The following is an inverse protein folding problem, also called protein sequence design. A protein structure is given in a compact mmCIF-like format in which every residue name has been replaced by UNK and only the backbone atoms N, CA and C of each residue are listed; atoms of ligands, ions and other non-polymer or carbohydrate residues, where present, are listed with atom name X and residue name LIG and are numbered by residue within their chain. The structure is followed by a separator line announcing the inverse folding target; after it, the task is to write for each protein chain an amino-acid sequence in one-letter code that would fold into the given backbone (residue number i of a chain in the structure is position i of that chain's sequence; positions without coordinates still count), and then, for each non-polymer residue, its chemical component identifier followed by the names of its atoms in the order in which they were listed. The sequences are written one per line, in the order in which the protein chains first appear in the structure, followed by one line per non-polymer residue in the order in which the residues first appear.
data_IF_072416662482
#
_entry.id   IF_072416662482
#
_cell.length_a   1.000
_cell.length_b   1.000
_cell.length_c   1.000
_cell.angle_alpha   90.00
_cell.angle_beta   90.00
_cell.angle_gamma   90.00
#
_symmetry.space_group_name_H-M   'P 1'
#
loop_
_entity.id
_entity.type
_entity.pdbx_description
1 polymer ?
#
# COMPACT_ATOMS: atom_id res chain seq x y z
N UNK A 1 -14.91 -0.44 -7.93
CA UNK A 1 -15.79 -0.47 -9.25
C UNK A 1 -14.34 0.06 -10.44
N UNK A 2 -13.28 0.75 -9.87
CA UNK A 2 -12.52 0.88 -11.29
C UNK A 2 -11.70 -0.31 -11.13
N UNK A 3 -11.26 -0.84 -10.66
CA UNK A 3 -11.08 -2.29 -10.66
C UNK A 3 -11.08 -3.77 -11.49
N UNK A 4 -12.81 -3.33 -11.12
CA UNK A 4 -14.01 -4.08 -12.02
C UNK A 4 -13.94 -3.61 -13.14
N UNK A 5 -14.15 -2.49 -13.52
CA UNK A 5 -14.16 -2.26 -14.91
C UNK A 5 -12.90 -2.89 -15.63
N UNK A 6 -11.97 -2.61 -14.72
CA UNK A 6 -10.46 -3.25 -16.26
C UNK A 6 -10.55 -4.86 -15.91
N UNK A 7 -11.16 -5.35 -15.01
CA UNK A 7 -11.11 -6.68 -14.98
C UNK A 7 -11.93 -7.24 -16.28
N UNK A 8 -13.41 -6.60 -16.49
CA UNK A 8 -14.20 -6.71 -17.14
C UNK A 8 -13.88 -6.26 -18.83
N UNK A 9 -12.91 -5.58 -19.01
CA UNK A 9 -12.17 -5.05 -20.52
C UNK A 9 -11.02 -5.84 -20.27
N UNK A 10 -10.94 -6.72 -19.78
CA UNK A 10 -9.90 -7.89 -20.14
C UNK A 10 -8.15 -6.97 -19.69
N UNK A 11 -8.32 -6.11 -18.93
CA UNK A 11 -6.96 -5.43 -18.33
C UNK A 11 -6.39 -5.58 -16.88
N UNK A 12 -6.56 -6.71 -16.26
CA UNK A 12 -5.92 -7.25 -15.45
C UNK A 12 -5.01 -6.92 -14.81
N UNK A 13 -4.09 -6.60 -15.92
CA UNK A 13 -2.66 -5.59 -15.53
C UNK A 13 -2.33 -4.55 -15.14
N UNK A 14 -3.57 -3.51 -15.58
CA UNK A 14 -4.00 -2.35 -14.88
C UNK A 14 -4.41 -1.96 -13.80
N UNK A 15 -4.77 -3.68 -13.06
CA UNK A 15 -5.79 -3.60 -11.87
C UNK A 15 -4.72 -3.04 -10.37
N UNK A 16 -3.38 -3.14 -10.05
CA UNK A 16 -2.66 -2.55 -9.42
C UNK A 16 -2.42 -1.73 -8.88
N UNK A 17 -2.86 -0.34 -10.28
CA UNK A 17 -2.46 0.96 -10.13
C UNK A 17 -3.81 1.61 -10.06
N UNK A 18 -4.98 1.20 -10.05
CA UNK A 18 -6.59 1.30 -10.01
C UNK A 18 -6.48 0.74 -7.91
N UNK A 19 -6.27 -0.03 -7.61
CA UNK A 19 -6.16 -1.01 -6.57
C UNK A 19 -5.74 0.43 -5.54
N UNK A 20 -4.46 0.92 -5.76
CA UNK A 20 -3.75 1.86 -4.58
C UNK A 20 -4.23 3.00 -5.01
N UNK A 21 -4.73 3.42 -5.97
CA UNK A 21 -6.31 4.93 -6.18
C UNK A 21 -7.33 4.32 -5.49
N UNK A 22 -7.57 3.68 -5.17
CA UNK A 22 -9.11 3.19 -4.64
C UNK A 22 -8.66 3.19 -2.52
N UNK A 23 -7.47 3.09 -2.43
CA UNK A 23 -7.41 3.22 -1.19
C UNK A 23 -7.12 4.49 -0.65
N UNK A 24 -7.00 5.33 -1.54
CA UNK A 24 -7.33 7.00 -0.93
C UNK A 24 -8.92 7.08 -0.09
N UNK A 25 -10.21 6.26 -0.29
CA UNK A 25 -11.24 6.05 0.60
C UNK A 25 -11.30 6.09 1.70
N UNK A 26 -10.41 4.98 2.22
CA UNK A 26 -10.14 4.55 3.86
C UNK A 26 -9.64 5.73 4.74
N UNK A 27 -9.33 6.23 4.27
CA UNK A 27 -8.53 7.81 4.90
C UNK A 27 -9.57 8.79 5.18
N UNK A 28 -9.34 9.12 6.35
CA UNK A 28 -10.31 10.50 7.10
C UNK A 28 -12.07 10.33 7.42
N UNK A 29 -12.14 8.56 7.57
CA UNK A 29 -13.15 8.16 7.55
C UNK A 29 -14.17 8.75 8.83
N UNK A 30 -13.32 9.19 9.88
CA UNK A 30 -13.92 9.76 11.16
C UNK A 30 -13.72 11.56 11.26
N UNK A 31 -13.57 11.72 10.22
CA UNK A 31 -13.65 13.32 10.08
C UNK A 31 -14.56 13.93 8.92
N UNK A 32 -15.34 15.35 9.50
CA UNK A 32 -16.19 15.81 8.79
C UNK A 32 -16.16 15.77 7.38
N UNK A 33 -17.04 15.86 6.09
CA UNK A 33 -17.09 16.15 4.85
C UNK A 33 -15.79 16.87 4.31
N UNK A 34 -15.28 18.23 4.91
CA UNK A 34 -14.95 18.65 4.43
C UNK A 34 -12.91 18.27 4.75
N UNK A 35 -13.18 18.25 6.02
CA UNK A 35 -11.88 17.69 6.38
C UNK A 35 -10.89 16.50 5.89
N UNK A 36 -11.96 15.59 5.78
CA UNK A 36 -11.86 14.21 5.00
C UNK A 36 -11.90 14.33 3.56
N UNK A 37 -12.16 15.19 2.56
CA UNK A 37 -11.52 15.65 1.19
C UNK A 37 -9.96 15.86 1.67
N UNK A 38 -9.93 17.29 2.33
CA UNK A 38 -8.47 17.50 2.75
C UNK A 38 -7.25 16.44 3.34
N UNK A 39 -7.71 15.80 4.09
CA UNK A 39 -7.24 14.48 4.41
C UNK A 39 -6.98 13.47 3.15
N UNK A 40 -8.08 13.05 2.41
CA UNK A 40 -8.00 12.12 1.30
C UNK A 40 -7.08 12.28 0.58
N UNK A 41 -7.14 13.75 -0.27
CA UNK A 41 -6.11 14.41 -0.95
C UNK A 41 -4.55 14.47 -0.72
N UNK A 42 -4.05 14.80 0.79
CA UNK A 42 -2.87 14.53 1.26
C UNK A 42 -2.55 12.88 0.83
N UNK A 43 -3.78 11.74 1.56
CA UNK A 43 -3.28 10.53 0.82
C UNK A 43 -3.16 10.26 -0.47
N UNK A 44 -3.89 10.61 -1.31
CA UNK A 44 -3.77 10.45 -2.52
C UNK A 44 -2.79 11.34 -3.53
N UNK A 45 -2.14 12.22 -2.78
CA UNK A 45 -0.71 12.48 -3.19
C UNK A 45 0.67 11.52 -2.65
N UNK A 46 0.15 11.06 -1.49
CA UNK A 46 1.46 9.82 -1.26
C UNK A 46 1.21 8.83 -1.73
N UNK A 47 0.37 8.06 -2.43
CA UNK A 47 -0.11 7.00 -2.93
C UNK A 47 0.25 7.54 -4.34
N UNK A 48 0.20 8.53 -4.77
CA UNK A 48 0.52 8.54 -6.34
C UNK A 48 2.04 8.61 -6.45
N UNK A 49 2.40 9.74 -5.35
CA UNK A 49 3.88 9.68 -5.34
C UNK A 49 4.37 8.09 -5.34
N UNK A 50 4.04 7.06 -4.72
CA UNK A 50 4.31 5.68 -3.94
C UNK A 50 4.69 5.22 -5.71
N UNK A 51 3.35 5.38 -6.62
CA UNK A 51 2.83 4.72 -7.88
C UNK A 51 3.67 5.23 -8.98
N UNK A 52 3.87 6.39 -9.04
CA UNK A 52 4.67 6.76 -9.95
C UNK A 52 6.14 6.76 -9.66
N UNK A 53 6.48 6.95 -8.69
CA UNK A 53 8.34 6.47 -8.34
C UNK A 53 8.40 5.08 -8.84
N UNK A 54 7.34 4.17 -8.03
CA UNK A 54 7.80 2.81 -8.36
C UNK A 54 7.38 2.46 -9.80
N UNK A 55 6.65 2.93 -10.57
CA UNK A 55 6.22 2.46 -11.99
C UNK A 55 7.80 3.36 -13.21
N UNK A 56 8.19 4.42 -12.50
CA UNK A 56 9.10 5.06 -12.80
C UNK A 56 10.40 4.40 -12.96
N UNK A 57 10.52 3.46 -11.95
CA UNK A 57 12.21 2.40 -11.60
C UNK A 57 11.68 1.20 -11.98
N UNK A 58 10.53 0.87 -12.50
CA UNK A 58 10.02 -0.37 -13.39
C UNK A 58 10.53 -0.04 -14.58
N UNK A 59 10.33 0.71 -15.39
CA UNK A 59 10.42 1.63 -16.75
C UNK A 59 11.90 1.61 -16.84
N UNK A 60 12.60 2.17 -15.90
CA UNK A 60 14.17 2.17 -15.65
C UNK A 60 14.98 1.59 -15.67
N UNK A 61 14.40 -0.10 -15.30
CA UNK A 61 15.31 -0.99 -14.97
C UNK A 61 16.43 -1.08 -13.94
N UNK A 62 16.00 0.23 -13.02
CA UNK A 62 17.20 0.30 -12.22
C UNK A 62 16.89 -1.32 -11.08
N UNK A 63 18.53 -0.88 -10.68
CA UNK A 63 19.10 -1.88 -9.99
C UNK A 63 18.43 -2.33 -8.52
N UNK A 64 18.81 -3.34 -7.98
CA UNK A 64 18.05 -3.31 -6.75
C UNK A 64 18.35 -2.70 -5.63
N UNK A 65 19.86 -2.39 -5.51
CA UNK A 65 20.34 -1.63 -4.74
C UNK A 65 19.41 -0.11 -4.55
N UNK A 66 19.34 0.44 -6.03
CA UNK A 66 18.73 1.78 -6.22
C UNK A 66 17.22 1.73 -5.52
N UNK A 67 16.51 0.77 -6.04
CA UNK A 67 14.89 0.83 -5.45
C UNK A 67 15.36 0.83 -3.59
N UNK A 68 16.58 0.05 -2.73
CA UNK A 68 16.59 0.12 -1.54
C UNK A 68 17.04 1.07 -1.40
N UNK A 69 17.87 2.49 -1.59
CA UNK A 69 18.16 3.49 -1.46
C UNK A 69 16.20 4.58 -1.56
N UNK A 70 16.21 4.23 -3.35
CA UNK A 70 14.82 5.04 -3.24
C UNK A 70 13.11 5.19 -2.25
N UNK A 71 13.44 3.79 -2.05
CA UNK A 71 12.39 3.03 -1.06
C UNK A 71 12.45 3.96 0.57
N UNK A 72 13.53 3.32 1.19
CA UNK A 72 14.44 3.75 2.19
C UNK A 72 14.26 5.50 2.04
N UNK A 73 14.30 6.19 1.23
CA UNK A 73 14.09 7.45 1.18
C UNK A 73 12.77 8.51 1.68
N UNK A 74 11.91 7.63 0.42
CA UNK A 74 10.42 7.83 0.24
C UNK A 74 10.19 7.36 1.56
N UNK A 75 10.16 6.14 2.90
CA UNK A 75 10.01 6.37 3.71
C UNK A 75 10.04 7.28 4.74
N UNK A 76 11.54 7.54 4.82
CA UNK A 76 11.46 8.79 5.64
C UNK A 76 10.92 9.69 5.07
N UNK A 77 10.77 10.37 4.33
CA UNK A 77 9.87 11.98 3.51
C UNK A 77 8.54 11.41 3.76
N UNK A 78 8.08 10.52 3.56
CA UNK A 78 6.67 9.95 3.77
C UNK A 78 6.10 9.84 5.32
N UNK A 79 6.96 9.65 6.32
CA UNK A 79 7.33 9.55 7.46
C UNK A 79 6.90 10.83 8.07
N UNK A 80 7.91 12.01 7.72
CA UNK A 80 7.87 13.17 8.28
C UNK A 80 6.45 13.98 7.67
N UNK A 81 6.38 13.67 6.29
CA UNK A 81 4.78 13.96 5.58
C UNK A 81 3.46 13.72 6.64
N UNK A 82 3.59 12.64 6.54
CA UNK A 82 2.32 11.96 7.42
C UNK A 82 2.11 12.58 8.70
N UNK A 83 3.32 12.35 9.38
CA UNK A 83 3.52 13.10 10.66
C UNK A 83 2.81 14.46 10.85
N UNK A 84 3.52 14.82 9.90
CA UNK A 84 3.08 16.41 9.75
C UNK A 84 1.53 16.57 9.54
N UNK A 85 1.31 16.45 8.84
CA UNK A 85 -0.38 16.26 8.54
C UNK A 85 -0.98 15.32 9.44
N UNK A 86 -0.99 14.36 10.54
CA UNK A 86 -1.20 13.79 11.27
C UNK A 86 -2.50 12.30 10.11
N UNK A 87 -1.67 12.19 9.58
CA UNK A 87 -2.54 10.99 8.46
C UNK A 87 -2.73 9.82 8.96
N UNK A 88 -3.97 9.60 8.86
CA UNK A 88 -5.02 8.44 9.54
C UNK A 88 -5.45 7.21 8.26
N UNK A 89 -4.89 6.21 8.19
CA UNK A 89 -3.84 5.27 9.04
C UNK A 89 -2.77 6.02 9.17
N UNK A 90 -1.90 6.08 10.25
CA UNK A 90 -0.96 6.00 10.37
C UNK A 90 0.55 6.28 9.40
N UNK A 91 1.35 6.79 8.98
CA UNK A 91 2.61 6.56 8.43
C UNK A 91 2.22 6.42 6.95
N UNK A 92 3.77 6.26 6.40
CA UNK A 92 4.34 6.35 5.20
C UNK A 92 4.00 5.03 4.28
N UNK A 93 3.41 3.57 5.30
CA UNK A 93 2.83 2.34 4.77
C UNK A 93 2.76 2.24 3.23
N UNK A 94 1.23 2.84 3.28
CA UNK A 94 0.85 2.20 2.05
C UNK A 94 1.07 3.24 0.74
N UNK A 95 2.16 4.07 0.95
CA UNK A 95 3.06 4.73 -0.53
C UNK A 95 3.88 3.68 -0.28
N UNK A 96 4.46 3.09 0.48
CA UNK A 96 5.60 2.39 0.40
C UNK A 96 5.50 1.03 -0.06
N UNK A 97 4.12 0.77 -0.23
CA UNK A 97 3.82 -0.40 -0.63
C UNK A 97 3.38 -0.36 -2.00
N UNK A 98 2.71 0.95 -2.30
CA UNK A 98 2.51 1.44 -3.66
C UNK A 98 3.75 0.99 -4.51
N UNK A 99 4.61 1.63 -4.24
CA UNK A 99 6.27 2.00 -4.75
C UNK A 99 6.98 0.49 -5.55
N UNK A 100 6.81 0.00 -3.95
CA UNK A 100 7.76 -1.62 -4.07
C UNK A 100 6.65 -2.74 -5.04
N UNK A 101 5.37 -2.61 -5.03
CA UNK A 101 4.67 -3.42 -5.79
C UNK A 101 4.51 -2.85 -7.30
N UNK A 102 4.62 -1.43 -7.74
CA UNK A 102 4.69 -0.97 -9.23
C UNK A 102 6.15 -1.03 -9.92
N UNK A 103 6.97 -0.90 -8.38
CA UNK A 103 8.43 -1.25 -9.04
C UNK A 103 8.58 -3.27 -9.48
N UNK A 104 7.72 -3.52 -9.00
CA UNK A 104 7.76 -5.11 -9.09
C UNK A 104 7.00 -5.96 -10.55
N UNK A 105 6.22 -4.91 -10.57
CA UNK A 105 5.51 -5.41 -11.71
C UNK A 105 6.71 -4.96 -13.54
N UNK A 106 6.65 -5.91 -14.21
CA UNK A 106 7.24 -5.08 -15.51
C UNK A 106 6.34 -4.12 -16.07
N UNK A 107 7.31 -3.15 -16.64
CA UNK A 107 6.71 -1.97 -17.34
C UNK A 107 5.83 -1.88 -18.59
N UNK A 108 4.73 -3.00 -18.93
CA UNK A 108 4.56 -3.37 -20.29
C UNK A 108 3.84 -1.97 -20.64
N UNK A 109 3.37 -1.19 -19.60
CA UNK A 109 2.06 -0.29 -19.40
C UNK A 109 3.17 1.52 -19.63
N UNK A 110 2.63 2.07 -20.36
CA UNK A 110 2.92 3.39 -20.31
C UNK A 110 3.01 3.92 -18.90
N UNK A 111 3.63 4.41 -18.12
CA UNK A 111 4.18 5.72 -16.94
C UNK A 111 2.82 6.15 -17.02
N UNK A 112 2.60 7.52 -17.61
CA UNK A 112 1.16 8.07 -17.91
C UNK A 112 0.01 7.28 -17.52
N UNK A 113 -0.07 6.25 -18.20
CA UNK A 113 -1.36 4.91 -17.92
C UNK A 113 -1.28 4.72 -16.61
N UNK A 114 -0.34 4.19 -16.19
CA UNK A 114 -0.48 4.14 -14.59
C UNK A 114 -0.83 5.62 -13.55
N UNK A 115 -0.43 6.07 -13.92
CA UNK A 115 -0.70 7.60 -13.06
C UNK A 115 -1.93 7.78 -13.16
N UNK A 116 -2.94 8.15 -14.25
CA UNK A 116 -3.93 8.40 -14.54
C UNK A 116 -4.72 7.31 -14.09
N UNK A 117 -4.39 6.26 -14.23
CA UNK A 117 -5.53 5.29 -13.68
C UNK A 117 -5.41 5.32 -12.29
N UNK A 118 -4.50 5.49 -11.44
CA UNK A 118 -4.49 5.69 -10.02
C UNK A 118 -5.07 7.28 -9.73
N UNK A 119 -4.54 8.23 -10.28
CA UNK A 119 -5.54 9.21 -9.95
C UNK A 119 -6.87 9.53 -10.51
N UNK A 120 -7.45 8.68 -11.64
CA UNK A 120 -9.11 8.51 -11.72
C UNK A 120 -9.25 7.81 -10.64
N UNK A 121 -9.02 6.38 -10.12
CA UNK A 121 -9.39 5.73 -8.65
C UNK A 121 -9.57 6.49 -7.91
N UNK A 122 -8.71 6.99 -7.27
CA UNK A 122 -8.16 8.32 -6.44
C UNK A 122 -9.38 9.11 -5.59
N UNK A 123 -9.88 9.80 -7.57
CA UNK A 123 -10.61 10.70 -7.36
C UNK A 123 -12.24 10.02 -7.59
N UNK A 124 -12.37 8.97 -8.22
CA UNK A 124 -13.51 8.35 -7.90
C UNK A 124 -13.74 7.93 -6.00
N UNK A 125 -12.91 7.34 -5.70
CA UNK A 125 -12.85 7.29 -4.38
C UNK A 125 -13.43 8.37 -3.68
N UNK A 126 -12.80 9.60 -4.02
CA UNK A 126 -13.14 10.91 -3.05
C UNK A 126 -14.69 11.03 -3.73
N UNK A 127 -14.80 11.16 -4.72
CA UNK A 127 -16.34 11.75 -4.95
C UNK A 127 -17.23 10.42 -4.08
N UNK A 128 -17.09 9.22 -4.24
CA UNK A 128 -17.83 8.59 -3.70
C UNK A 128 -17.96 8.64 -2.12
N UNK A 129 -16.70 8.63 -1.67
CA UNK A 129 -16.80 9.58 -0.16
C UNK A 129 -17.29 10.50 -0.30
N UNK A 130 -17.13 11.57 -0.76
CA UNK A 130 -17.89 13.02 -0.75
C UNK A 130 -19.50 12.58 -1.44
N UNK A 131 -19.98 11.81 -1.77
CA UNK A 131 -21.27 11.51 -2.01
C UNK A 131 -22.61 11.19 -0.84
N UNK A 132 -21.46 10.63 0.52
CA UNK A 132 -22.07 10.31 1.01
C UNK A 132 -22.51 12.13 2.39
N UNK A 133 -21.96 13.24 1.94
CA UNK A 133 -23.01 14.29 2.47
C UNK A 133 -23.81 14.88 1.55
N UNK A 134 -23.91 14.31 0.48
CA UNK A 134 -25.32 14.37 -0.04
C UNK A 134 -26.45 14.46 0.57
N UNK A 135 -26.39 13.37 1.36
CA UNK A 135 -27.26 12.22 2.53
C UNK A 135 -27.74 13.19 3.95
N UNK A 136 -26.51 14.30 4.62
CA UNK A 136 -26.57 14.68 5.72
C UNK A 136 -26.57 16.09 5.41
N UNK A 137 -26.36 16.79 4.23
CA UNK A 137 -26.29 17.58 3.66
C UNK A 137 -25.80 18.91 4.74
N UNK A 138 -25.33 18.42 6.17
CA UNK A 138 -24.55 19.21 6.79
C UNK A 138 -23.41 20.17 6.45
N UNK A 139 -23.13 21.53 5.82
CA UNK A 139 -22.10 21.77 6.06
C UNK A 139 -21.52 22.49 6.84
N UNK A 140 -20.31 22.21 8.19
CA UNK A 140 -19.69 22.60 9.15
C UNK A 140 -18.60 23.56 8.77
N UNK A 141 -19.35 24.88 8.23
CA UNK A 141 -18.10 26.35 7.54
C UNK A 141 -17.52 26.08 9.31
N UNK A 142 -15.95 26.09 8.82
CA UNK A 142 -14.91 26.73 9.76
C UNK A 142 -14.53 25.47 10.62
N UNK A 143 -14.60 24.45 10.18
CA UNK A 143 -13.83 22.94 10.95
C UNK A 143 -12.81 22.55 10.37
N UNK A 144 -11.87 22.86 11.36
CA UNK A 144 -10.20 23.16 11.87
C UNK A 144 -10.06 21.91 12.00
N UNK A 145 -9.06 20.91 11.47
CA UNK A 145 -8.44 20.28 12.46
C UNK A 145 -7.32 20.79 13.71
N UNK A 146 -7.43 20.29 14.16
CA UNK A 146 -6.56 20.53 16.32
C UNK A 146 -5.29 20.21 15.68
N UNK A 147 -4.31 20.91 15.17
CA UNK A 147 -3.13 20.52 14.90
C UNK A 147 -2.06 21.06 15.97
N UNK A 148 -1.92 21.01 16.81
CA UNK A 148 -0.42 21.42 18.09
C UNK A 148 0.36 22.34 17.18
N UNK A 149 0.86 23.35 17.77
CA UNK A 149 1.57 24.17 17.14
C UNK A 149 3.20 23.26 17.36
N UNK A 150 3.91 23.16 16.22
CA UNK A 150 5.00 22.68 15.97
C UNK A 150 6.02 22.85 17.09
N UNK A 151 6.03 22.14 18.13
CA UNK A 151 7.28 22.22 19.02
C UNK A 151 8.83 21.39 18.81
N UNK A 152 9.57 22.25 19.26
CA UNK A 152 10.83 21.54 19.03
C UNK A 152 11.16 20.18 19.37
N UNK A 153 10.55 19.51 20.53
CA UNK A 153 10.08 18.16 20.53
C UNK A 153 9.33 17.60 19.71
N UNK A 154 8.44 17.84 19.07
CA UNK A 154 7.59 17.14 17.63
C UNK A 154 8.23 17.06 16.68
N UNK A 155 9.16 18.18 16.37
CA UNK A 155 10.30 17.99 15.29
C UNK A 155 11.21 16.86 15.83
N UNK A 156 11.75 16.55 16.66
CA UNK A 156 13.07 15.87 17.11
C UNK A 156 12.27 14.77 16.99
N UNK A 157 10.87 14.35 17.33
CA UNK A 157 10.71 12.84 17.61
C UNK A 157 10.11 12.42 16.45
N UNK A 158 9.54 13.54 15.21
CA UNK A 158 8.85 13.05 13.87
C UNK A 158 10.53 12.92 13.06
N UNK A 159 11.44 13.78 13.52
CA UNK A 159 12.69 13.05 12.72
C UNK A 159 13.25 11.46 13.34
N UNK A 160 13.00 11.51 15.09
CA UNK A 160 14.07 10.13 15.24
C UNK A 160 12.83 8.57 14.44
N UNK A 161 11.53 9.41 14.33
CA UNK A 161 10.44 8.29 13.57
C UNK A 161 10.76 8.32 12.08
N UNK A 162 11.38 8.96 11.39
CA UNK A 162 11.72 8.77 9.93
C UNK A 162 13.03 8.47 9.89
N UNK A 163 14.14 8.34 11.01
CA UNK A 163 15.17 7.89 10.91
C UNK A 163 15.20 6.25 11.18
N UNK A 164 14.07 5.95 11.66
CA UNK A 164 14.03 4.17 12.43
C UNK A 164 13.03 3.92 11.09
N UNK A 165 12.10 4.27 9.78
CA UNK A 165 11.60 3.66 8.51
C UNK A 165 12.89 3.72 7.90
N UNK A 166 13.98 4.66 7.72
CA UNK A 166 14.75 4.68 6.50
C UNK A 166 15.64 3.30 7.13
N UNK A 167 16.06 3.42 8.60
CA UNK A 167 16.98 2.58 9.04
C UNK A 167 16.39 1.00 8.89
N UNK A 168 14.89 0.74 9.19
CA UNK A 168 14.55 -0.41 9.22
C UNK A 168 14.35 -1.05 7.56
N UNK A 169 13.24 -0.28 6.85
CA UNK A 169 13.53 -0.35 5.29
C UNK A 169 14.75 -0.56 4.32
N UNK A 170 16.14 0.60 5.10
CA UNK A 170 17.22 0.08 4.30
C UNK A 170 17.96 -1.50 4.89
N UNK A 171 17.54 -1.28 6.16
CA UNK A 171 17.98 -2.71 6.99
C UNK A 171 17.83 -4.04 5.94
N UNK A 172 16.19 -3.78 5.91
CA UNK A 172 15.19 -5.41 5.53
C UNK A 172 15.61 -5.09 3.90
N UNK A 173 15.88 -3.92 2.96
CA UNK A 173 16.10 -4.09 1.46
C UNK A 173 17.64 -4.66 1.34
N UNK A 174 18.23 -4.28 2.73
CA UNK A 174 19.72 -4.61 2.18
C UNK A 174 19.46 -5.96 2.18
N UNK A 175 19.23 -6.58 3.35
CA UNK A 175 18.90 -7.99 4.03
C UNK A 175 18.80 -8.57 2.68
N UNK A 176 17.50 -8.26 2.18
CA UNK A 176 16.43 -8.41 0.82
C UNK A 176 17.86 -8.81 -0.74
N UNK A 177 18.85 -8.23 -0.48
CA UNK A 177 19.19 -7.69 -1.82
C UNK A 177 20.28 -8.74 -1.37
N UNK A 178 21.17 -8.75 -0.12
CA UNK A 178 22.16 -9.84 -0.06
C UNK A 178 22.02 -10.84 -0.06
N UNK A 179 20.91 -11.49 0.67
CA UNK A 179 20.50 -12.90 0.37
C UNK A 179 19.38 -13.53 -1.03
N UNK A 180 19.73 -12.74 -1.57
CA UNK A 180 19.45 -12.89 -3.48
C UNK A 180 17.66 -13.16 -3.80
N UNK A 181 17.01 -12.73 -2.77
CA UNK A 181 15.35 -12.92 -2.26
C UNK A 181 14.90 -12.77 -3.50
N UNK A 182 15.25 -11.96 -4.68
CA UNK A 182 14.59 -11.56 -5.77
C UNK A 182 13.55 -10.50 -5.67
N UNK A 183 12.79 -10.39 -4.33
CA UNK A 183 11.96 -9.09 -4.40
C UNK A 183 11.93 -8.21 -2.82
N UNK A 184 12.92 -7.82 -2.60
CA UNK A 184 13.32 -6.82 -1.87
C UNK A 184 12.29 -5.97 -1.41
N UNK A 185 11.28 -5.10 -2.26
CA UNK A 185 10.24 -4.32 -1.89
C UNK A 185 9.34 -4.92 -0.90
N UNK A 186 9.12 -6.87 -1.05
CA UNK A 186 8.37 -7.75 -0.11
C UNK A 186 8.98 -7.18 1.16
N UNK A 187 10.07 -7.46 1.63
CA UNK A 187 10.99 -7.62 2.88
C UNK A 187 10.92 -5.98 3.41
N UNK A 188 11.02 -5.19 3.16
CA UNK A 188 10.95 -3.31 3.15
C UNK A 188 9.63 -2.90 3.49
N UNK A 189 8.33 -3.38 2.84
CA UNK A 189 6.90 -2.98 3.03
C UNK A 189 6.51 -3.97 4.42
N UNK A 190 6.92 -5.21 4.50
CA UNK A 190 7.07 -5.73 6.20
C UNK A 190 7.47 -5.04 6.87
N UNK A 191 9.02 -4.71 6.96
CA UNK A 191 9.58 -3.90 7.75
C UNK A 191 8.80 -2.07 8.25
N UNK A 192 8.06 -1.93 7.42
CA UNK A 192 7.21 -0.77 7.80
C UNK A 192 6.23 -0.84 7.96
N UNK A 193 5.49 -2.20 8.12
CA UNK A 193 3.95 -2.38 9.08
C UNK A 193 3.76 -2.44 10.17
N UNK A 194 5.15 -2.77 11.24
CA UNK A 194 5.25 -2.63 12.41
C UNK A 194 5.26 -0.73 13.00
N UNK A 195 5.68 0.02 11.89
CA UNK A 195 6.23 1.39 12.41
C UNK A 195 4.86 1.83 12.49
N UNK A 196 4.00 1.57 11.29
CA UNK A 196 2.52 2.50 10.89
C UNK A 196 1.73 2.81 12.23
N UNK A 197 1.82 1.40 13.19
CA UNK A 197 1.36 1.36 14.51
C UNK A 197 1.32 2.49 15.19
N UNK A 198 0.25 2.97 16.08
CA UNK A 198 0.45 3.92 17.14
C UNK A 198 1.45 3.53 18.85
N UNK A 199 1.09 1.91 18.93
CA UNK A 199 1.22 1.65 20.38
C UNK A 199 2.41 0.56 20.44
N UNK A 200 3.96 0.53 20.88
CA UNK A 200 5.01 -0.03 20.91
C UNK A 200 4.53 -1.64 21.60
N UNK A 201 3.57 -1.83 22.45
CA UNK A 201 3.38 -3.11 23.46
C UNK A 201 2.10 -4.08 22.20
N UNK A 202 1.23 -2.83 21.36
CA UNK A 202 0.59 -3.53 20.27
C UNK A 202 0.98 -3.52 19.30
N UNK A 203 2.02 -3.14 19.07
CA UNK A 203 2.87 -3.32 17.69
C UNK A 203 3.18 -5.04 17.63
N UNK A 204 4.08 -5.23 18.94
CA UNK A 204 4.56 -6.49 19.05
C UNK A 204 3.77 -7.41 19.03
N UNK A 205 2.42 -7.54 20.11
CA UNK A 205 2.14 -8.33 19.60
C UNK A 205 0.85 -8.86 18.24
N UNK A 206 0.65 -8.01 17.78
CA UNK A 206 0.01 -7.89 16.56
C UNK A 206 1.18 -8.13 15.08
N UNK A 207 2.24 -8.48 15.47
CA UNK A 207 3.33 -8.21 14.61
C UNK A 207 3.75 -9.96 14.87
N UNK A 208 3.75 -10.48 16.00
CA UNK A 208 3.32 -12.35 16.23
C UNK A 208 2.71 -12.59 15.97
N UNK A 209 1.39 -12.38 16.08
CA UNK A 209 0.02 -13.27 15.44
C UNK A 209 0.12 -12.93 13.97
N UNK A 210 0.66 -11.99 13.50
CA UNK A 210 0.79 -11.44 11.97
C UNK A 210 1.96 -13.01 11.37
N UNK A 211 2.97 -13.15 12.16
CA UNK A 211 4.04 -14.23 11.90
C UNK A 211 3.88 -15.41 11.75
N UNK A 212 3.22 -15.32 13.06
CA UNK A 212 2.10 -17.09 13.65
C UNK A 212 1.13 -17.46 12.64
N UNK A 213 0.25 -16.63 12.07
CA UNK A 213 -0.75 -16.15 11.02
C UNK A 213 -0.41 -16.94 10.04
N UNK A 214 0.84 -16.34 9.21
CA UNK A 214 1.22 -16.40 8.19
C UNK A 214 1.84 -17.68 8.07
N UNK A 215 2.70 -18.18 8.84
CA UNK A 215 3.47 -19.55 8.77
C UNK A 215 2.29 -20.67 9.25
N UNK A 216 1.60 -20.15 9.98
CA UNK A 216 0.09 -21.58 10.32
C UNK A 216 -0.82 -21.58 9.34
N UNK A 217 -0.66 -20.55 7.90
CA UNK A 217 -1.37 -20.39 6.51
C UNK A 217 -0.92 -21.15 5.77
N UNK A 218 0.25 -20.62 5.50
CA UNK A 218 1.29 -21.44 4.57
C UNK A 218 1.56 -23.51 5.08
N UNK A 219 1.78 -23.61 6.33
CA UNK A 219 1.19 -24.66 6.55
C UNK A 219 0.17 -25.74 6.63
N UNK A 220 -1.15 -24.66 6.48
CA UNK A 220 -2.21 -25.14 6.12
C UNK A 220 -2.34 -26.09 4.13
N UNK A 221 -1.86 -23.97 3.99
CA UNK A 221 -1.98 -24.71 2.20
C UNK A 221 -0.78 -25.37 1.75
N UNK A 222 0.24 -25.86 2.48
CA UNK A 222 1.32 -26.61 1.83
C UNK A 222 0.27 -27.97 2.06
N UNK A 223 -0.29 -28.26 3.47
CA UNK A 223 -1.01 -29.57 3.68
C UNK A 223 -1.77 -29.98 2.48
N UNK A 224 -2.58 -28.98 1.82
CA UNK A 224 -3.52 -29.11 1.21
C UNK A 224 -3.02 -28.96 -0.22
N UNK A 225 -2.13 -28.32 -0.75
CA UNK A 225 -1.35 -28.60 -2.18
C UNK A 225 -0.30 -29.83 -2.17
N UNK A 226 -0.24 -30.80 -1.02
CA UNK A 226 0.86 -31.35 -0.67
C UNK A 226 0.62 -32.62 -1.47
N UNK A 227 1.26 -32.73 -2.46
CA UNK A 227 1.18 -33.65 -3.76
C UNK A 227 0.80 -35.59 -3.26
N UNK A 228 0.30 -35.27 -2.45
CA UNK A 228 0.29 -36.72 -1.41
C UNK A 228 -1.20 -37.51 -1.19
N UNK A 229 -1.21 -38.87 -0.39
CA UNK A 229 -2.43 -39.42 -0.34
C UNK A 229 -3.84 -38.73 0.28
N UNK A 230 -3.06 -37.79 1.04
CA UNK A 230 -4.08 -36.42 2.07
C UNK A 230 -3.79 -35.75 1.92
N UNK A 231 -4.37 -35.40 0.19
CA UNK A 231 -4.31 -34.27 -0.36
C UNK A 231 -6.04 -34.14 -0.63
N UNK A 232 -6.78 -33.11 -0.04
CA UNK A 232 -8.40 -33.15 -0.05
C UNK A 232 -8.74 -32.87 -1.86
N UNK A 233 -7.77 -32.48 -2.77
CA UNK A 233 -7.94 -32.54 -4.00
C UNK A 233 -8.15 -33.99 -4.90
N UNK A 234 -7.70 -34.91 -4.26
CA UNK A 234 -7.96 -36.45 -4.52
C UNK A 234 -9.35 -36.78 -4.63
N UNK A 235 -10.30 -36.33 -3.37
CA UNK A 235 -11.56 -36.58 -2.91
C UNK A 235 -12.48 -35.55 -3.55
N UNK A 236 -12.13 -34.52 -3.81
CA UNK A 236 -12.84 -33.50 -4.39
C UNK A 236 -12.55 -32.67 -6.14
N UNK A 237 -12.64 -34.02 -7.06
CA UNK A 237 -11.59 -33.64 -8.68
C UNK A 237 -12.61 -32.40 -8.87
N UNK A 238 -11.79 -31.14 -9.11
CA UNK A 238 -12.71 -30.02 -9.98
C UNK A 238 -13.03 -30.53 -11.80
N UNK A 239 -13.82 -30.00 -12.28
CA UNK A 239 -14.06 -30.51 -13.46
C UNK A 239 -13.53 -30.00 -14.43
N UNK A 240 -12.51 -31.13 -14.89
CA UNK A 240 -11.49 -30.15 -16.11
C UNK A 240 -12.10 -29.05 -16.37
N UNK A 241 -10.87 -28.21 -17.36
CA UNK A 241 -12.42 -27.41 -18.30
C UNK A 241 -12.05 -27.71 -19.09
N UNK A 242 -13.70 -28.11 -19.50
CA UNK A 242 -14.23 -29.08 -21.16
C UNK A 242 -13.52 -28.10 -22.21
N UNK A 243 -12.58 -28.60 -22.51
CA UNK A 243 -12.17 -28.07 -24.25
C UNK A 243 -13.10 -27.16 -25.02
N UNK A 244 -12.39 -25.84 -25.09
CA UNK A 244 -12.95 -25.24 -26.23
C UNK A 244 -13.23 -25.73 -27.29
N UNK A 245 -14.03 -26.20 -27.89
CA UNK A 245 -13.87 -26.36 -29.69
C UNK A 245 -12.79 -25.40 -30.61
N UNK A 246 -11.46 -25.61 -31.11
CA UNK A 246 -11.05 -25.34 -31.99
C UNK A 246 -12.18 -24.52 -33.53
N UNK A 247 -12.56 -23.32 -33.47
CA UNK A 247 -12.72 -22.97 -34.99
C UNK A 247 -12.18 -22.02 -35.16
#
# INVERSE_FOLDING_TARGET
MPALVLLAIGRADLIIYAVFGALTGMYGRAESHQLRLKHQAQAAAVLLAGVSVGTFLSVSHIHSWGLVVVEALLAGVGSLFSDKVRLKPNGPFFGILALGACASVPAHVPFLAAVLICAASAAFSMVVGFAGWLRYRVWERGAVRDIPASSARLRQAAGLHAARYVLAVGAAGACGVLTGSGHPHWAMAAAAVPLAGADVPSRLHRGIHRIVGTFLGLAIVAVVLFPGPLSPLHYFPGKPPSSLPCW
#
